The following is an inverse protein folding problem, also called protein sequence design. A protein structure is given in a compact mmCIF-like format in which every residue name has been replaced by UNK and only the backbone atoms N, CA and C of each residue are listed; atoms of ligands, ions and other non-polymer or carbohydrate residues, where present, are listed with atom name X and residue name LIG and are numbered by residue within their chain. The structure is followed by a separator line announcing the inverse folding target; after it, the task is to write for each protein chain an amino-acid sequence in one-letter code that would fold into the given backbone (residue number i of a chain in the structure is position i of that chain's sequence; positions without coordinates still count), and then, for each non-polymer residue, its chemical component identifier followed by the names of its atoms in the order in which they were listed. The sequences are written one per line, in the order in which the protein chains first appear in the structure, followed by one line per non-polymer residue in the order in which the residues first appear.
data_IF_545428321742
#
_entry.id   IF_545428321742
#
_cell.length_a   1.000
_cell.length_b   1.000
_cell.length_c   1.000
_cell.angle_alpha   90.00
_cell.angle_beta   90.00
_cell.angle_gamma   90.00
#
_symmetry.space_group_name_H-M   'P 1'
#
loop_
_entity.id
_entity.type
_entity.pdbx_description
1 polymer ?
#
# COMPACT_ATOMS: atom_id res chain seq x y z
N UNK A 1 14.91 7.45 -4.83
CA UNK A 1 14.92 8.41 -6.15
C UNK A 1 13.33 8.74 -6.62
N UNK A 2 13.36 9.95 -6.47
CA UNK A 2 12.28 10.92 -6.06
C UNK A 2 10.72 10.74 -7.03
N UNK A 3 10.43 10.26 -7.62
CA UNK A 3 9.43 9.71 -8.55
C UNK A 3 8.81 8.55 -7.61
N UNK A 4 9.44 7.66 -7.35
CA UNK A 4 9.60 5.97 -6.87
C UNK A 4 8.91 6.73 -5.31
N UNK A 5 9.47 7.30 -4.73
CA UNK A 5 9.31 7.51 -3.01
C UNK A 5 7.78 8.51 -3.02
N UNK A 6 7.68 9.16 -4.14
CA UNK A 6 6.37 9.95 -4.10
C UNK A 6 5.33 9.10 -4.61
N UNK A 7 5.24 7.79 -5.56
CA UNK A 7 4.08 6.39 -5.78
C UNK A 7 3.73 5.96 -4.49
N UNK A 8 5.16 5.81 -3.73
CA UNK A 8 4.73 5.22 -3.02
C UNK A 8 4.07 5.70 -1.54
N UNK A 9 4.60 7.20 -1.33
CA UNK A 9 4.30 7.66 -0.30
C UNK A 9 2.09 7.34 0.16
N UNK A 10 1.02 6.86 -0.60
CA UNK A 10 -0.19 6.81 -0.07
C UNK A 10 -0.02 5.75 0.51
N UNK A 11 1.09 4.29 0.73
CA UNK A 11 0.90 3.42 0.84
C UNK A 11 1.51 2.87 2.54
N UNK A 12 2.54 4.16 2.59
CA UNK A 12 3.47 3.60 3.96
C UNK A 12 2.51 3.48 5.25
N UNK A 13 1.69 3.82 4.99
CA UNK A 13 1.01 3.93 6.26
C UNK A 13 0.73 2.36 6.67
N UNK A 14 0.17 1.44 5.37
CA UNK A 14 0.21 0.52 5.47
C UNK A 14 1.07 -0.82 6.46
N UNK A 15 2.24 -0.26 5.82
CA UNK A 15 3.74 -0.78 5.92
C UNK A 15 3.52 -0.16 7.59
N UNK A 16 3.40 0.73 7.58
CA UNK A 16 3.87 1.40 9.46
C UNK A 16 3.19 0.98 10.57
N UNK A 17 1.84 0.63 10.09
CA UNK A 17 0.86 -0.29 10.82
C UNK A 17 1.49 -1.47 11.36
N UNK A 18 1.66 -2.35 10.01
CA UNK A 18 2.38 -4.22 9.88
C UNK A 18 3.50 -3.54 11.23
N UNK A 19 4.51 -2.61 10.92
CA UNK A 19 5.62 -2.67 11.71
C UNK A 19 5.29 -2.25 13.10
N UNK A 20 4.24 -1.61 13.34
CA UNK A 20 3.37 -1.16 14.76
C UNK A 20 3.33 -2.52 15.43
N UNK A 21 2.36 -3.16 14.67
CA UNK A 21 1.87 -4.73 15.06
C UNK A 21 2.97 -5.55 15.81
N UNK A 22 4.19 -5.49 15.08
CA UNK A 22 5.13 -7.08 14.54
C UNK A 22 6.20 -6.60 16.04
N UNK A 23 5.64 -5.61 16.30
CA UNK A 23 6.38 -4.84 17.50
C UNK A 23 5.49 -5.26 18.87
N UNK A 24 4.79 -4.89 18.45
CA UNK A 24 3.62 -5.28 19.91
C UNK A 24 3.50 -7.16 20.39
N UNK A 25 3.72 -7.68 19.03
CA UNK A 25 3.74 -8.96 18.91
C UNK A 25 5.37 -9.70 19.46
N UNK A 26 6.36 -8.73 19.69
CA UNK A 26 7.54 -9.00 20.25
C UNK A 26 8.82 -9.69 18.81
N UNK A 27 7.98 -9.17 17.92
CA UNK A 27 8.83 -9.21 16.71
C UNK A 27 9.65 -7.81 16.57
N UNK A 28 11.23 -7.24 17.04
CA UNK A 28 11.87 -6.51 16.47
C UNK A 28 12.81 -6.49 16.07
N UNK A 29 13.31 -7.89 15.47
CA UNK A 29 14.02 -8.20 14.66
C UNK A 29 13.72 -8.39 13.33
N UNK A 30 14.27 -7.94 12.30
CA UNK A 30 14.29 -8.01 10.71
C UNK A 30 14.29 -9.72 10.06
N UNK A 31 13.92 -10.74 10.92
CA UNK A 31 14.18 -12.22 10.26
C UNK A 31 13.06 -13.01 8.72
N UNK A 32 13.44 -13.76 8.88
CA UNK A 32 12.68 -14.68 7.56
C UNK A 32 11.16 -14.41 7.78
N UNK A 33 10.96 -14.75 9.23
CA UNK A 33 8.68 -13.88 9.14
C UNK A 33 8.95 -12.79 9.11
N UNK A 34 9.44 -12.21 9.71
CA UNK A 34 8.78 -10.53 9.29
C UNK A 34 9.05 -10.07 8.51
N UNK A 35 10.03 -10.33 7.20
CA UNK A 35 10.46 -9.91 6.01
C UNK A 35 9.44 -10.79 5.02
N UNK A 36 8.69 -11.86 5.70
CA UNK A 36 7.49 -12.69 4.89
C UNK A 36 6.16 -12.13 5.31
N UNK A 37 5.90 -11.39 6.44
CA UNK A 37 5.07 -10.56 6.48
C UNK A 37 4.67 -8.95 6.29
N UNK A 38 6.23 -8.19 5.93
CA UNK A 38 5.88 -6.94 5.42
C UNK A 38 5.41 -7.37 3.61
N UNK A 39 6.68 -8.39 2.97
CA UNK A 39 5.86 -8.37 1.84
C UNK A 39 4.93 -9.22 1.51
N UNK A 40 3.70 -9.76 2.58
CA UNK A 40 2.66 -9.79 2.56
C UNK A 40 1.87 -8.96 2.13
N UNK A 41 1.77 -7.73 2.61
CA UNK A 41 1.21 -6.49 2.81
C UNK A 41 0.87 -6.04 1.13
N UNK A 42 1.70 -6.91 0.02
CA UNK A 42 1.62 -6.16 -1.38
C UNK A 42 0.09 -7.05 -1.58
N UNK A 43 0.15 -8.00 -1.23
CA UNK A 43 -1.52 -8.85 -1.38
C UNK A 43 -2.20 -8.23 -0.47
N UNK A 44 -2.54 -7.41 0.18
CA UNK A 44 -3.58 -6.76 0.94
C UNK A 44 -4.55 -6.05 0.06
N UNK A 45 -6.02 -6.78 -0.03
CA UNK A 45 -7.07 -6.01 -0.34
C UNK A 45 -7.29 -4.50 0.29
N UNK A 46 -7.44 -3.87 -1.33
CA UNK A 46 -7.73 -2.45 -0.55
C UNK A 46 -9.20 -2.16 -1.11
N UNK A 47 -9.94 -1.20 -0.61
CA UNK A 47 -11.09 -0.78 -1.09
C UNK A 47 -10.50 0.46 -2.68
N UNK A 48 -11.03 0.27 -4.11
CA UNK A 48 -11.10 1.32 -4.77
C UNK A 48 -12.36 1.33 -5.41
N UNK A 49 -12.17 2.29 -6.28
CA UNK A 49 -12.74 2.60 -7.29
C UNK A 49 -13.66 1.63 -8.49
N UNK A 50 -12.75 0.88 -8.31
CA UNK A 50 -13.03 -0.45 -9.22
C UNK A 50 -13.23 -1.43 -8.60
N UNK A 51 -13.45 -1.25 -7.41
CA UNK A 51 -13.41 -2.39 -6.49
C UNK A 51 -12.48 -2.72 -5.50
N UNK A 52 -12.88 -4.03 -5.02
CA UNK A 52 -11.55 -4.79 -3.91
C UNK A 52 -10.49 -5.20 -5.16
N UNK A 53 -9.16 -4.54 -4.63
CA UNK A 53 -7.72 -4.46 -5.64
C UNK A 53 -6.38 -5.08 -4.67
N UNK A 54 -5.99 -5.95 -4.98
CA UNK A 54 -4.44 -6.02 -3.77
C UNK A 54 -3.74 -4.43 -3.65
N UNK A 55 -2.94 -4.45 -3.04
CA UNK A 55 -1.95 -3.16 -2.64
C UNK A 55 -0.95 -3.62 -4.20
N UNK A 56 -0.56 -4.26 -4.41
CA UNK A 56 0.08 -4.35 -5.91
C UNK A 56 -0.40 -3.72 -6.79
N UNK A 57 -1.38 -3.91 -7.37
CA UNK A 57 -2.54 -3.42 -8.42
C UNK A 57 -2.60 -2.75 -8.28
N UNK A 58 -3.37 -1.56 -7.00
CA UNK A 58 -3.61 -0.25 -6.90
C UNK A 58 -2.56 0.52 -6.94
N UNK A 59 -0.89 -0.02 -6.96
CA UNK A 59 0.21 1.03 -6.95
C UNK A 59 0.51 1.32 -8.77
N UNK A 60 0.27 -0.14 -9.45
CA UNK A 60 0.05 -0.10 -11.10
C UNK A 60 -0.48 1.00 -11.49
N UNK A 61 -1.83 0.79 -11.24
CA UNK A 61 -3.42 1.72 -11.20
C UNK A 61 -2.49 2.99 -11.12
N UNK A 62 -2.06 3.54 -10.32
CA UNK A 62 -1.70 4.55 -9.59
C UNK A 62 -0.24 5.21 -10.55
N UNK A 63 0.64 4.45 -10.89
CA UNK A 63 1.66 4.26 -11.27
C UNK A 63 0.98 4.45 -13.15
N UNK A 64 0.21 4.13 -13.53
CA UNK A 64 0.14 4.01 -14.98
C UNK A 64 -1.08 5.29 -14.98
N UNK A 65 -1.63 5.52 -14.12
CA UNK A 65 -2.98 6.85 -14.25
C UNK A 65 -1.96 7.97 -14.10
N UNK A 66 -0.80 7.88 -13.63
CA UNK A 66 -0.02 9.28 -13.79
C UNK A 66 0.76 9.41 -14.98
N UNK A 67 0.99 8.45 -15.52
CA UNK A 67 2.01 8.63 -17.11
C UNK A 67 0.54 9.29 -18.16
N UNK A 68 -0.88 8.38 -17.63
CA UNK A 68 -1.98 9.51 -18.86
C UNK A 68 -1.80 10.77 -18.54
N UNK A 69 -1.97 10.75 -17.10
CA UNK A 69 -2.39 12.23 -16.47
C UNK A 69 -1.53 13.34 -17.08
N UNK A 70 -0.31 13.04 -17.27
CA UNK A 70 0.87 13.53 -17.91
C UNK A 70 1.30 13.77 -18.91
N UNK A 71 0.49 12.82 -19.97
CA UNK A 71 0.20 12.73 -21.31
C UNK A 71 -1.32 13.64 -21.80
N UNK A 72 -1.85 13.19 -21.45
CA UNK A 72 -2.86 14.40 -21.38
C UNK A 72 -3.38 15.72 -20.76
N UNK A 73 -2.34 16.03 -20.15
CA UNK A 73 -2.04 17.42 -19.34
C UNK A 73 -3.31 17.78 -18.37
N UNK A 74 -3.75 16.53 -17.87
CA UNK A 74 -4.70 16.91 -16.53
C UNK A 74 -4.25 15.65 -15.60
N UNK A 75 -4.76 17.00 -13.93
CA UNK A 75 -4.73 16.15 -12.76
C UNK A 75 -5.91 15.11 -12.46
N UNK A 76 -5.17 14.08 -13.23
CA UNK A 76 -6.48 13.10 -12.94
C UNK A 76 -5.46 11.37 -12.46
N UNK A 77 -5.81 11.12 -11.14
CA UNK A 77 -5.08 10.41 -10.08
C UNK A 77 -5.73 8.68 -9.70
N UNK A 78 -5.89 7.83 -10.24
CA UNK A 78 -5.76 6.77 -9.60
C UNK A 78 -5.51 6.45 -8.00
N UNK A 79 -6.06 7.25 -6.98
CA UNK A 79 -5.19 7.56 -5.57
C UNK A 79 -5.87 5.98 -4.75
N UNK A 80 -5.45 5.55 -3.89
CA UNK A 80 -6.01 4.56 -3.48
C UNK A 80 -7.02 4.87 -2.21
N UNK A 81 -8.23 4.53 -1.99
CA UNK A 81 -8.73 4.60 -0.67
C UNK A 81 -8.37 4.78 0.36
N UNK A 82 -8.63 5.39 1.32
CA UNK A 82 -8.51 5.14 2.58
C UNK A 82 -8.76 4.36 3.13
N UNK A 83 -8.60 3.60 3.69
CA UNK A 83 -8.78 1.58 4.10
C UNK A 83 -9.93 2.16 5.29
N UNK A 84 -10.95 1.44 5.94
CA UNK A 84 -11.90 1.81 6.77
C UNK A 84 -10.93 1.42 8.15
N UNK A 85 -11.64 1.03 9.46
CA UNK A 85 -11.10 0.11 10.76
C UNK A 85 -11.21 -0.89 10.48
N UNK A 86 -12.42 -1.24 10.15
CA UNK A 86 -11.74 -2.95 9.56
C UNK A 86 -11.30 -3.41 8.83
N UNK A 87 -11.37 -2.97 7.38
CA UNK A 87 -10.10 -3.31 6.57
C UNK A 87 -9.05 -3.54 7.25
N UNK A 88 -8.31 -2.14 7.96
CA UNK A 88 -6.61 -2.31 8.76
C UNK A 88 -6.86 -2.99 9.76
N UNK A 89 -8.00 -4.27 10.43
CA UNK A 89 -8.05 -4.80 11.23
C UNK A 89 -7.86 -6.45 10.45
N UNK A 90 -7.28 -6.58 9.70
CA UNK A 90 -6.59 -7.57 9.26
C UNK A 90 -5.41 -7.39 8.81
N UNK A 91 -4.79 -6.60 8.70
CA UNK A 91 -3.49 -6.50 8.43
C UNK A 91 -2.32 -6.81 9.33
N UNK A 92 -1.64 -8.15 9.16
CA UNK A 92 -0.96 -8.24 9.93
C UNK A 92 -1.39 -9.73 10.75
N UNK A 93 -2.87 -10.12 11.12
CA UNK A 93 -3.27 -11.41 11.26
C UNK A 93 -2.55 -12.62 10.67
#
# INVERSE_FOLDING_TARGET
MCLVDDLMEPFRPLVDLLVVRLNESGVSTLDKEAKRALVAVTAFDLNTSAGVTPLANSLERLAQSLATSLEDAKPSLDLPLVPSPLDLSSIGR
#
